data_IF_542842867157
#
_entry.id   IF_542842867157
#
_cell.length_a   1.000
_cell.length_b   1.000
_cell.length_c   1.000
_cell.angle_alpha   90.00
_cell.angle_beta   90.00
_cell.angle_gamma   90.00
#
_symmetry.space_group_name_H-M   'P 1'
#
loop_
_entity.id
_entity.type
_entity.pdbx_description
1 polymer ?
#
# COMPACT_ATOMS: atom_id res chain seq x y z
N UNK A 1 10.77 14.03 31.31
CA UNK A 1 11.62 13.41 30.75
C UNK A 1 10.33 12.90 30.29
N UNK A 2 10.02 12.99 28.29
CA UNK A 2 9.33 12.00 27.87
C UNK A 2 9.85 11.16 27.85
N UNK A 3 9.27 9.67 27.52
CA UNK A 3 9.30 8.20 27.33
C UNK A 3 9.58 7.76 25.97
N UNK A 4 10.25 6.47 25.92
CA UNK A 4 10.44 6.25 24.94
C UNK A 4 9.55 5.75 23.70
N UNK A 5 8.31 6.02 24.10
CA UNK A 5 7.21 5.42 23.37
C UNK A 5 6.79 6.42 22.14
N UNK A 6 7.03 7.35 22.06
CA UNK A 6 6.68 8.30 20.94
C UNK A 6 7.35 7.43 19.71
N UNK A 7 9.06 7.42 19.80
CA UNK A 7 10.24 6.93 18.90
C UNK A 7 9.52 5.80 18.16
N UNK A 8 8.86 4.67 18.70
CA UNK A 8 8.73 3.65 18.21
C UNK A 8 7.57 3.62 17.40
N UNK A 9 6.42 4.38 17.48
CA UNK A 9 5.46 4.58 16.81
C UNK A 9 5.42 5.14 15.59
N UNK A 10 6.79 6.46 15.20
CA UNK A 10 6.72 6.73 14.50
C UNK A 10 7.58 5.93 13.01
N UNK A 11 8.54 4.98 14.09
CA UNK A 11 8.90 3.88 13.28
C UNK A 11 8.11 2.83 12.83
N UNK A 12 7.71 2.40 13.40
CA UNK A 12 6.30 1.07 13.41
C UNK A 12 5.49 2.01 11.92
N UNK A 13 5.01 3.18 11.58
CA UNK A 13 4.69 3.72 10.72
C UNK A 13 5.51 3.67 9.84
N UNK A 14 7.02 4.17 9.68
CA UNK A 14 7.50 4.26 8.49
C UNK A 14 8.00 3.08 8.06
N UNK A 15 8.00 1.99 8.71
CA UNK A 15 7.69 0.51 7.54
C UNK A 15 6.66 -0.01 7.47
N UNK A 16 5.38 0.21 8.36
CA UNK A 16 3.90 0.25 7.19
C UNK A 16 4.00 1.28 6.09
N UNK A 17 4.57 1.99 6.11
CA UNK A 17 4.90 2.99 4.54
C UNK A 17 5.22 2.42 3.75
N UNK A 18 6.75 1.65 3.88
CA UNK A 18 7.41 0.87 3.15
C UNK A 18 6.82 -0.48 2.42
N UNK A 19 6.25 -0.80 3.45
CA UNK A 19 5.54 -2.40 3.11
C UNK A 19 4.06 -1.91 2.29
N UNK A 20 3.52 -1.17 2.32
CA UNK A 20 2.42 -0.37 1.45
C UNK A 20 3.19 -0.03 0.37
N UNK A 21 4.29 0.98 -0.24
CA UNK A 21 5.46 0.99 -1.45
C UNK A 21 5.67 -1.05 -1.76
N UNK A 22 6.33 -1.48 -1.42
CA UNK A 22 6.42 -2.49 -1.59
C UNK A 22 5.43 -3.78 -2.07
N UNK A 23 4.09 -3.50 -1.45
CA UNK A 23 2.93 -3.93 -2.03
C UNK A 23 2.55 -3.75 -3.54
N UNK A 24 2.72 -2.54 -3.86
CA UNK A 24 2.05 -1.93 -4.72
C UNK A 24 3.33 -2.13 -5.82
N UNK A 25 5.04 -1.78 -5.59
CA UNK A 25 5.68 -2.14 -6.31
C UNK A 25 5.50 -3.67 -6.96
N UNK A 26 5.04 -4.37 -5.88
CA UNK A 26 4.76 -6.04 -6.33
C UNK A 26 3.90 -6.43 -7.04
N UNK A 27 2.69 -5.42 -6.94
CA UNK A 27 1.22 -6.01 -7.88
C UNK A 27 1.65 -5.98 -9.01
N UNK A 28 1.36 -6.69 -9.79
CA UNK A 28 1.63 -7.28 -11.37
C UNK A 28 0.88 -6.42 -12.02
N UNK A 29 -0.36 -5.86 -11.64
CA UNK A 29 -1.37 -5.43 -12.87
C UNK A 29 -0.92 -3.71 -12.61
N UNK A 30 -1.01 -3.19 -11.91
CA UNK A 30 -0.20 -1.48 -11.77
C UNK A 30 1.62 -2.17 -12.20
N UNK A 31 2.17 -2.93 -11.78
CA UNK A 31 3.60 -3.02 -12.75
C UNK A 31 3.55 -2.79 -13.72
N UNK A 32 2.61 -3.55 -14.42
CA UNK A 32 2.40 -4.27 -15.63
C UNK A 32 2.13 -2.82 -16.61
N UNK A 33 0.75 -1.78 -16.10
CA UNK A 33 0.65 -0.74 -16.52
C UNK A 33 1.47 0.48 -16.48
N UNK A 34 2.32 0.37 -15.97
CA UNK A 34 3.81 1.60 -15.71
C UNK A 34 4.67 0.85 -16.87
N UNK A 35 4.86 -0.02 -17.02
CA UNK A 35 5.66 -0.62 -17.83
C UNK A 35 5.34 -0.50 -19.03
N UNK A 36 4.13 -0.80 -19.55
CA UNK A 36 3.83 -0.78 -20.79
C UNK A 36 2.69 0.47 -21.08
N UNK A 37 2.80 1.66 -20.32
CA UNK A 37 2.88 3.08 -20.00
C UNK A 37 1.17 2.97 -20.33
N UNK A 38 0.10 2.46 -20.04
CA UNK A 38 -1.12 2.74 -20.26
C UNK A 38 -1.75 3.45 -19.65
N UNK A 39 -0.93 4.45 -18.22
CA UNK A 39 -1.41 5.40 -17.78
C UNK A 39 -0.80 6.74 -18.54
N UNK A 40 -0.34 6.84 -19.82
CA UNK A 40 0.64 7.73 -20.58
C UNK A 40 2.06 8.18 -20.15
N UNK A 41 1.97 9.12 -20.46
CA UNK A 41 3.28 9.92 -20.11
C UNK A 41 3.68 10.04 -18.34
N UNK A 42 2.68 10.53 -17.42
CA UNK A 42 2.43 10.13 -16.57
C UNK A 42 2.06 8.72 -15.91
N UNK A 43 2.42 7.64 -16.22
CA UNK A 43 2.26 6.46 -15.98
C UNK A 43 2.87 6.16 -14.29
N UNK A 44 4.24 6.69 -14.20
CA UNK A 44 4.91 6.55 -13.11
C UNK A 44 4.58 7.55 -11.41
N UNK A 45 4.01 9.21 -12.63
CA UNK A 45 3.07 9.82 -11.63
C UNK A 45 1.61 9.28 -11.01
N UNK A 46 1.10 8.65 -11.88
CA UNK A 46 -0.13 8.52 -11.16
C UNK A 46 0.09 6.85 -10.03
N UNK A 47 1.44 6.03 -10.42
CA UNK A 47 1.37 5.24 -9.38
C UNK A 47 2.21 5.78 -8.18
N UNK A 48 2.60 6.63 -7.84
CA UNK A 48 3.23 7.48 -6.65
C UNK A 48 2.30 8.03 -6.28
N UNK A 49 0.82 8.57 -6.91
CA UNK A 49 0.05 9.27 -6.43
C UNK A 49 -0.89 8.20 -5.74
N UNK A 50 -1.51 7.15 -6.61
CA UNK A 50 -2.34 6.46 -5.86
C UNK A 50 -1.12 5.92 -4.61
N UNK A 51 0.12 6.01 -4.16
CA UNK A 51 0.92 5.45 -3.02
C UNK A 51 0.58 6.28 -1.89
N UNK A 52 0.24 8.09 -2.82
CA UNK A 52 0.18 8.64 -1.46
C UNK A 52 -1.34 8.77 -1.09
N UNK A 53 -2.52 8.97 -1.57
CA UNK A 53 -4.20 8.48 -1.62
C UNK A 53 -3.99 7.70 0.03
N UNK A 54 -3.69 6.84 -0.49
CA UNK A 54 -3.23 5.15 0.80
C UNK A 54 -2.54 5.65 1.59
N UNK A 55 -1.48 6.78 1.75
CA UNK A 55 -0.59 7.04 3.25
C UNK A 55 -2.20 8.14 3.74
N UNK A 56 -3.00 8.97 2.52
CA UNK A 56 -3.65 9.60 3.60
C UNK A 56 -5.02 9.24 4.38
N UNK A 57 -4.90 7.69 3.69
CA UNK A 57 -6.25 6.69 4.02
C UNK A 57 -5.91 6.08 5.93
N UNK A 58 -4.03 5.88 5.57
CA UNK A 58 -3.87 5.42 6.90
C UNK A 58 -2.49 6.45 7.92
N UNK A 59 -3.56 7.66 7.82
CA UNK A 59 -2.68 8.04 8.76
C UNK A 59 -3.18 8.04 10.24
N UNK A 60 -1.68 7.65 10.92
CA UNK A 60 -1.55 7.12 12.39
C UNK A 60 -1.62 6.13 12.91
N UNK A 61 -2.44 6.14 14.09
CA UNK A 61 -2.09 4.18 14.41
C UNK A 61 -3.50 3.73 15.15
N UNK A 62 -4.73 4.48 14.73
CA UNK A 62 -6.17 4.40 15.20
C UNK A 62 -6.49 3.15 14.24
N UNK A 63 -6.64 1.74 14.89
CA UNK A 63 -7.69 0.78 14.17
C UNK A 63 -9.17 0.39 14.29
N UNK A 64 -9.67 0.83 13.60
CA UNK A 64 -9.95 0.85 12.29
C UNK A 64 -9.61 2.07 11.64
N UNK A 65 -9.00 2.43 10.55
CA UNK A 65 -8.73 3.53 10.03
C UNK A 65 -10.35 4.48 9.83
N UNK A 66 -10.44 5.64 10.18
CA UNK A 66 -11.12 6.03 9.86
C UNK A 66 -11.89 7.37 8.86
N UNK A 67 -11.06 7.11 7.52
CA UNK A 67 -11.41 7.60 6.43
C UNK A 67 -11.91 6.78 6.03
N UNK A 68 -11.45 5.17 5.79
CA UNK A 68 -11.74 4.06 4.99
C UNK A 68 -12.20 2.74 5.51
N UNK A 69 -12.73 1.73 4.78
CA UNK A 69 -13.38 0.35 5.29
C UNK A 69 -11.98 -0.51 4.45
N UNK A 70 -12.20 -1.33 4.10
CA UNK A 70 -11.53 -2.55 3.56
C UNK A 70 -12.27 -2.46 2.44
N UNK A 71 -13.08 -2.61 2.43
CA UNK A 71 -14.34 -2.35 1.20
C UNK A 71 -14.05 -1.54 0.41
N UNK A 72 -14.25 -0.13 0.98
CA UNK A 72 -13.69 0.90 0.35
C UNK A 72 -12.47 1.05 -0.36
N UNK A 73 -11.51 0.06 0.06
CA UNK A 73 -9.86 0.32 -0.01
C UNK A 73 -10.22 -0.46 -1.41
N UNK A 74 -10.64 -1.80 -1.44
CA UNK A 74 -11.08 -2.69 -2.27
C UNK A 74 -11.35 -1.56 -3.72
N UNK A 75 -12.28 -0.72 -3.62
CA UNK A 75 -13.35 -0.56 -4.52
C UNK A 75 -12.45 0.97 -5.22
N UNK A 76 -11.43 1.80 -4.35
CA UNK A 76 -10.98 2.42 -4.72
C UNK A 76 -9.66 1.88 -5.35
N UNK A 77 -9.05 0.93 -4.82
CA UNK A 77 -7.56 0.00 -5.83
C UNK A 77 -8.45 0.16 -7.15
N UNK A 78 -9.72 -0.79 -7.09
CA UNK A 78 -10.25 -1.27 -8.82
C UNK A 78 -10.27 0.03 -9.51
N UNK A 79 -11.21 0.95 -9.33
CA UNK A 79 -11.38 2.35 -9.13
C UNK A 79 -10.51 2.96 -10.50
N UNK A 80 -9.39 3.36 -9.05
CA UNK A 80 -7.71 4.05 -9.89
C UNK A 80 -7.02 3.03 -11.26
N UNK A 81 -7.24 1.59 -10.62
CA UNK A 81 -6.40 0.85 -12.25
C UNK A 81 -7.57 1.05 -13.31
N UNK A 82 -9.14 0.87 -13.40
CA UNK A 82 -9.72 1.41 -14.54
C UNK A 82 -9.68 2.58 -14.72
N UNK A 83 -9.56 3.55 -13.95
CA UNK A 83 -9.89 5.19 -14.64
C UNK A 83 -8.47 5.76 -14.71
N UNK A 84 -6.97 5.61 -14.07
CA UNK A 84 -5.89 5.88 -14.34
C UNK A 84 -5.47 5.26 -15.38
N UNK A 85 -5.48 4.13 -15.59
CA UNK A 85 -5.01 2.93 -16.30
C UNK A 85 -5.44 2.44 -17.21
N UNK A 86 -6.86 2.33 -17.14
CA UNK A 86 -7.94 1.50 -17.91
C UNK A 86 -7.77 0.21 -18.15
N UNK A 87 -7.36 -0.74 -16.73
CA UNK A 87 -7.36 -1.53 -16.64
C UNK A 87 -8.76 -2.01 -15.59
N UNK A 88 -9.50 -3.33 -16.02
CA UNK A 88 -10.23 -3.99 -15.32
C UNK A 88 -9.36 -4.91 -15.00
N UNK A 89 -9.88 -5.37 -13.66
CA UNK A 89 -9.03 -6.37 -12.85
C UNK A 89 -9.78 -7.21 -13.00
N UNK A 90 -9.67 -8.65 -13.29
CA UNK A 90 -10.50 -9.93 -13.23
C UNK A 90 -10.23 -10.49 -12.29
N UNK A 91 -8.55 -10.73 -12.04
CA UNK A 91 -8.07 -11.75 -11.03
C UNK A 91 -8.65 -11.45 -9.69
N UNK A 92 -9.06 -10.23 -9.40
CA UNK A 92 -9.49 -10.00 -7.98
C UNK A 92 -8.26 -9.52 -7.35
N UNK A 93 -7.50 -9.48 -7.88
CA UNK A 93 -5.89 -8.67 -6.87
C UNK A 93 -6.14 -7.59 -5.88
N UNK A 94 -6.87 -6.63 -6.41
CA UNK A 94 -7.03 -5.68 -5.27
C UNK A 94 -7.64 -5.67 -4.36
N UNK A 95 -8.31 -6.95 -3.90
CA UNK A 95 -9.24 -7.48 -2.51
C UNK A 95 -7.93 -7.66 -2.08
N UNK A 96 -6.64 -8.43 -2.59
CA UNK A 96 -6.03 -9.58 -1.51
C UNK A 96 -4.50 -8.18 -1.71
N UNK A 97 -4.83 -6.82 -2.20
CA UNK A 97 -3.87 -6.06 -1.83
C UNK A 97 -4.50 -5.22 -1.18
N UNK A 98 -5.83 -5.08 -1.31
CA UNK A 98 -6.64 -4.25 -0.04
C UNK A 98 -6.40 -4.73 1.42
N UNK A 99 -6.41 -6.23 1.33
CA UNK A 99 -6.23 -6.99 2.67
C UNK A 99 -5.03 -7.07 2.89
N UNK A 100 -4.06 -6.93 2.52
CA UNK A 100 -2.74 -7.36 2.70
C UNK A 100 -2.06 -6.20 3.28
N UNK A 101 -2.76 -4.78 2.76
CA UNK A 101 -2.49 -3.38 3.42
C UNK A 101 -3.23 -3.31 4.84
N UNK A 102 -4.51 -3.53 4.84
CA UNK A 102 -5.78 -3.37 6.20
C UNK A 102 -4.86 -4.73 6.88
N UNK A 103 -3.98 -5.67 7.01
CA UNK A 103 -2.89 -6.35 7.91
C UNK A 103 -2.29 -5.46 8.58
N UNK A 104 -1.44 -5.24 7.61
CA UNK A 104 0.08 -3.81 7.78
C UNK A 104 -0.42 -3.46 8.92
N UNK A 105 -1.61 -2.59 8.76
CA UNK A 105 -2.12 -1.57 9.48
C UNK A 105 -2.29 -1.87 10.65
N UNK A 106 -3.27 -3.04 10.82
CA UNK A 106 -3.31 -3.60 11.89
C UNK A 106 -2.26 -3.64 12.68
N UNK A 107 -1.56 -4.81 12.63
CA UNK A 107 -0.44 -4.72 13.22
C UNK A 107 0.31 -3.44 14.00
N UNK A 108 0.88 -2.66 12.96
CA UNK A 108 0.75 -1.41 12.92
C UNK A 108 0.40 -0.83 14.26
N UNK A 109 -0.86 -0.70 14.25
CA UNK A 109 -1.45 0.17 15.24
C UNK A 109 -1.28 -0.93 16.79
N UNK A 110 -0.69 -1.94 16.69
CA UNK A 110 -0.05 -2.56 17.83
C UNK A 110 0.99 -2.86 17.99
N UNK A 111 1.71 -2.08 17.27
CA UNK A 111 3.27 -1.37 17.39
C UNK A 111 4.12 -2.79 16.80
N UNK A 112 3.53 -3.61 16.02
CA UNK A 112 4.22 -4.62 15.58
C UNK A 112 4.11 -4.32 13.72
N UNK A 113 5.95 -4.17 13.42
CA UNK A 113 6.34 -3.74 11.84
C UNK A 113 6.87 -5.36 11.36
N UNK A 114 6.73 -6.52 11.92
CA UNK A 114 7.44 -7.71 11.83
C UNK A 114 6.79 -7.98 10.22
N UNK A 115 5.27 -7.72 10.24
CA UNK A 115 4.91 -8.31 8.88
C UNK A 115 5.41 -7.32 7.36
N UNK A 116 5.11 -5.58 7.94
CA UNK A 116 5.89 -4.80 6.75
C UNK A 116 7.20 -5.24 6.47
N UNK A 117 7.99 -5.16 7.74
CA UNK A 117 9.17 -5.77 7.23
C UNK A 117 9.51 -6.87 6.33
N UNK A 118 8.55 -8.13 6.65
CA UNK A 118 8.44 -8.49 5.33
C UNK A 118 8.26 -8.53 3.85
N UNK A 119 7.51 -8.18 4.45
CA UNK A 119 6.25 -7.69 2.77
C UNK A 119 7.63 -6.87 2.05
N UNK A 120 8.49 -6.21 2.69
CA UNK A 120 9.42 -5.36 1.97
C UNK A 120 10.87 -6.12 1.65
N UNK A 121 11.18 -7.13 2.53
CA UNK A 121 12.24 -7.96 2.08
C UNK A 121 11.48 -8.99 1.00
N UNK A 122 10.79 -9.58 1.33
CA UNK A 122 9.81 -10.00 -0.08
C UNK A 122 9.63 -9.18 -1.23
N UNK A 123 9.83 -8.19 -1.49
CA UNK A 123 9.42 -7.36 -2.47
C UNK A 123 10.76 -6.72 -3.20
N UNK A 124 11.71 -6.55 -2.41
CA UNK A 124 13.21 -6.58 -3.01
C UNK A 124 13.87 -7.74 -3.41
N UNK A 125 13.62 -8.68 -2.66
CA UNK A 125 13.80 -9.96 -3.15
C UNK A 125 13.32 -10.30 -4.82
N UNK A 126 12.20 -10.10 -5.00
CA UNK A 126 11.52 -10.15 -6.15
C UNK A 126 11.74 -9.73 -7.76
N UNK A 127 12.52 -8.07 -6.76
CA UNK A 127 13.00 -7.46 -7.74
C UNK A 127 14.46 -7.78 -8.66
N UNK A 128 15.32 -8.01 -7.41
CA UNK A 128 17.03 -8.55 -7.36
C UNK A 128 17.06 -9.83 -8.34
N UNK A 129 15.82 -10.54 -8.96
CA UNK A 129 15.73 -11.54 -9.75
C UNK A 129 15.47 -11.11 -11.68
#
# INVERSE_FOLDING_TARGET
>A
QAGPVSTTLDSVMDEFRAGVTAILRSWSALRTAVEAGWGGVESVAKADDLRRILYEYFDGVNFPPKKITQEDLEDCLAIYMEEEFSIVLEDNSERQIAETIWRLYEAASKGDSSLASQVVAASNASLAQ
#
